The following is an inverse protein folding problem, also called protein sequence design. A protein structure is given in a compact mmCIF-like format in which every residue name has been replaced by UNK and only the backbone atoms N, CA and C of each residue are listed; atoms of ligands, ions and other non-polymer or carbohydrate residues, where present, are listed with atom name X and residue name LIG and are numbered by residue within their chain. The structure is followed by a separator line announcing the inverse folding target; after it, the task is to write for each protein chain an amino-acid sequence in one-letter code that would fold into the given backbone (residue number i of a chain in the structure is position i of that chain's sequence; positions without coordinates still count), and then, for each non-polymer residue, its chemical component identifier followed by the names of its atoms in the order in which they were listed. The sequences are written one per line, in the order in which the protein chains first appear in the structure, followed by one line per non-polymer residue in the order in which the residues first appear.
data_IF_838580530399
#
_entry.id   IF_838580530399
#
_cell.length_a   1.000
_cell.length_b   1.000
_cell.length_c   1.000
_cell.angle_alpha   90.00
_cell.angle_beta   90.00
_cell.angle_gamma   90.00
#
_symmetry.space_group_name_H-M   'P 1'
#
loop_
_entity.id
_entity.type
_entity.pdbx_description
1 polymer ?
#
# COMPACT_ATOMS: atom_id res chain seq x y z
N UNK A 1 -5.32 2.02 -3.69
CA UNK A 1 -4.12 1.11 -3.16
C UNK A 1 -4.42 -0.49 -3.75
N UNK A 2 -5.28 -0.85 -3.81
CA UNK A 2 -6.06 -2.61 -4.39
C UNK A 2 -5.21 -2.69 -5.77
N UNK A 3 -5.14 -2.03 -6.56
CA UNK A 3 -4.43 -2.05 -7.94
C UNK A 3 -2.87 -1.96 -7.28
N UNK A 4 -2.51 -0.91 -6.73
CA UNK A 4 -1.48 -0.93 -6.22
C UNK A 4 -0.06 -2.27 -5.79
N UNK A 5 -1.05 -2.03 -4.70
CA UNK A 5 -0.36 -3.10 -3.34
C UNK A 5 -1.00 -5.04 -3.36
N UNK A 6 -2.06 -4.71 -4.22
CA UNK A 6 -2.76 -5.96 -4.29
C UNK A 6 -3.78 -5.72 -3.18
N UNK A 7 -4.30 -7.38 -3.02
CA UNK A 7 -5.40 -7.22 -1.73
C UNK A 7 -4.86 -7.33 -0.07
N UNK A 8 -6.11 -6.37 0.20
CA UNK A 8 -5.42 -6.13 1.50
C UNK A 8 -5.50 -7.86 2.33
N UNK A 9 -4.56 -7.82 3.49
CA UNK A 9 -4.60 -8.58 4.95
C UNK A 9 -5.73 -8.86 5.12
N UNK A 10 -6.55 -10.26 5.51
CA UNK A 10 -7.88 -10.48 5.95
C UNK A 10 -8.16 -9.85 7.08
N UNK A 11 -6.66 -10.07 8.24
CA UNK A 11 -7.06 -9.45 9.71
C UNK A 11 -7.30 -8.23 9.38
N UNK A 12 -6.57 -7.08 8.65
CA UNK A 12 -6.82 -6.00 8.41
C UNK A 12 -7.92 -5.51 7.86
N UNK A 13 -8.85 -6.60 6.82
CA UNK A 13 -10.43 -6.15 6.08
C UNK A 13 -11.47 -6.37 7.74
N UNK A 14 -10.98 -7.22 8.53
CA UNK A 14 -11.47 -7.56 10.07
C UNK A 14 -12.11 -6.85 10.51
N UNK A 15 -10.78 -6.00 10.98
CA UNK A 15 -11.11 -4.89 11.71
C UNK A 15 -11.56 -3.64 11.48
N UNK A 16 -10.83 -3.50 9.77
CA UNK A 16 -11.68 -2.09 9.14
C UNK A 16 -13.60 -2.63 9.12
N UNK A 17 -13.79 -3.10 9.19
CA UNK A 17 -14.93 -3.68 8.77
C UNK A 17 -15.69 -3.99 10.10
N UNK A 18 -15.33 -4.42 11.43
CA UNK A 18 -15.45 -4.29 12.92
C UNK A 18 -15.66 -2.29 13.66
N UNK A 19 -14.51 -1.96 13.47
CA UNK A 19 -14.23 -0.84 13.42
C UNK A 19 -15.18 0.54 13.13
N UNK A 20 -15.51 0.18 12.23
CA UNK A 20 -16.37 1.78 11.65
C UNK A 20 -17.42 1.19 10.03
N UNK A 21 -16.89 2.18 8.90
CA UNK A 21 -17.56 1.54 7.45
C UNK A 21 -17.02 0.83 6.90
N UNK A 22 -16.10 0.05 7.17
CA UNK A 22 -15.31 -1.08 6.54
C UNK A 22 -16.18 -1.82 5.56
N UNK A 23 -17.68 -1.95 6.59
CA UNK A 23 -18.26 -3.07 5.41
C UNK A 23 -19.02 -1.94 4.33
N UNK A 24 -18.48 -0.91 3.92
CA UNK A 24 -18.98 0.03 2.59
C UNK A 24 -18.20 -0.40 1.71
N UNK A 25 -17.10 -1.38 1.64
CA UNK A 25 -15.86 -1.50 0.84
C UNK A 25 -15.64 -2.21 0.79
N UNK A 26 -15.73 -3.57 2.01
CA UNK A 26 -15.70 -5.26 1.66
C UNK A 26 -16.89 -5.50 2.19
N UNK A 27 -16.89 -7.05 1.40
CA UNK A 27 -18.20 -7.72 1.60
C UNK A 27 -17.96 -8.63 2.44
N UNK A 28 -18.88 -9.41 3.15
CA UNK A 28 -18.82 -10.84 3.71
C UNK A 28 -17.26 -11.22 3.57
N UNK A 29 -16.98 -11.76 2.51
CA UNK A 29 -15.92 -12.51 2.26
C UNK A 29 -14.93 -11.67 2.15
N UNK A 30 -15.01 -10.57 2.51
CA UNK A 30 -13.33 -9.49 2.97
C UNK A 30 -12.73 -8.78 1.49
N UNK A 31 -13.69 -9.33 0.65
CA UNK A 31 -13.35 -8.57 -1.16
C UNK A 31 -13.85 -7.40 -1.15
N UNK A 32 -13.32 -6.75 -1.61
CA UNK A 32 -13.46 -5.35 -2.69
C UNK A 32 -15.45 -5.93 -3.31
N UNK A 33 -16.01 -4.51 -2.63
CA UNK A 33 -17.75 -4.62 -3.32
C UNK A 33 -17.99 -3.63 -4.30
N UNK A 34 -16.84 -2.95 -4.77
CA UNK A 34 -16.94 -1.57 -5.78
C UNK A 34 -16.68 -2.42 -7.02
N UNK A 35 -16.13 -1.01 -8.25
CA UNK A 35 -15.96 -1.92 -9.31
C UNK A 35 -14.80 -2.84 -9.26
N UNK A 36 -14.66 -3.42 -10.63
CA UNK A 36 -13.81 -3.91 -10.94
C UNK A 36 -12.61 -3.39 -10.80
N UNK A 37 -11.21 -3.49 -10.21
CA UNK A 37 -9.77 -3.16 -10.78
C UNK A 37 -9.04 -3.42 -11.73
N UNK A 38 -8.34 -2.46 -12.38
CA UNK A 38 -7.55 -2.96 -13.45
C UNK A 38 -5.81 -2.98 -11.99
N UNK A 39 -5.18 -3.99 -11.82
CA UNK A 39 -4.07 -3.99 -11.49
C UNK A 39 -2.76 -2.97 -12.19
N UNK A 40 -2.47 -2.28 -11.60
CA UNK A 40 -1.64 -1.52 -11.37
C UNK A 40 -0.49 -1.15 -10.52
N UNK A 41 0.76 -2.26 -10.26
CA UNK A 41 1.86 -2.57 -9.40
C UNK A 41 2.63 -1.25 -9.53
N UNK A 42 3.17 -0.68 -8.55
CA UNK A 42 3.61 0.25 -8.16
C UNK A 42 4.92 0.51 -9.08
N UNK A 43 5.91 -0.82 -9.34
CA UNK A 43 7.13 -1.25 -9.85
C UNK A 43 7.02 -0.53 -11.00
N UNK A 44 4.95 -0.80 -11.49
CA UNK A 44 4.88 -0.61 -13.32
C UNK A 44 4.98 0.99 -13.72
N UNK A 45 4.36 1.53 -12.62
CA UNK A 45 3.54 2.89 -12.77
C UNK A 45 4.96 4.02 -13.18
N UNK A 46 6.49 3.62 -13.16
CA UNK A 46 7.69 4.28 -12.85
C UNK A 46 8.28 3.70 -13.92
N UNK A 47 8.89 5.01 -14.88
CA UNK A 47 10.15 4.76 -15.83
C UNK A 47 11.51 5.20 -14.99
N UNK A 48 12.49 4.45 -15.30
CA UNK A 48 13.97 5.53 -15.31
C UNK A 48 14.74 5.16 -14.32
N UNK A 49 16.18 5.48 -14.53
CA UNK A 49 17.00 4.65 -14.20
C UNK A 49 16.89 4.60 -12.41
N UNK A 50 16.62 5.99 -11.62
CA UNK A 50 16.32 6.04 -10.00
C UNK A 50 15.26 5.40 -9.63
N UNK A 51 14.76 4.39 -10.83
CA UNK A 51 13.09 4.17 -10.14
C UNK A 51 13.26 2.98 -8.83
N UNK A 52 14.08 2.07 -9.62
CA UNK A 52 13.82 0.99 -8.30
C UNK A 52 14.02 1.28 -6.68
N UNK A 53 15.24 2.88 -6.65
CA UNK A 53 15.83 2.99 -5.26
C UNK A 53 14.47 3.73 -4.70
N UNK A 54 13.61 4.44 -5.43
CA UNK A 54 12.49 5.47 -5.37
C UNK A 54 11.10 4.58 -4.53
N UNK A 55 10.85 3.43 -5.66
CA UNK A 55 9.81 2.51 -5.20
C UNK A 55 10.07 1.13 -4.34
N UNK A 56 11.65 1.47 -3.72
CA UNK A 56 12.14 0.67 -2.45
C UNK A 56 11.17 1.71 -1.30
N UNK A 57 11.93 3.22 -1.35
CA UNK A 57 11.64 3.55 -0.60
C UNK A 57 9.99 3.80 -0.09
N UNK A 58 9.08 3.82 -1.10
CA UNK A 58 7.45 4.25 -1.85
C UNK A 58 7.10 2.55 -0.81
N UNK A 59 7.87 1.59 -0.85
CA UNK A 59 7.01 0.18 -0.39
C UNK A 59 7.17 0.44 1.22
N UNK A 60 7.97 1.06 1.79
CA UNK A 60 8.48 1.31 3.44
C UNK A 60 7.14 2.83 3.46
N UNK A 61 6.68 3.11 2.57
CA UNK A 61 5.42 4.00 3.02
C UNK A 61 4.32 3.71 3.02
N UNK A 62 4.17 2.81 1.89
CA UNK A 62 2.74 2.29 1.41
C UNK A 62 2.49 0.49 1.94
N UNK A 63 1.71 0.82 2.91
CA UNK A 63 1.37 -0.64 3.56
C UNK A 63 -0.11 -0.74 3.66
N UNK A 64 -0.47 -1.36 3.89
CA UNK A 64 -2.16 -2.25 4.47
C UNK A 64 -2.35 -1.61 5.95
N UNK A 65 -2.15 -2.33 6.47
CA UNK A 65 -0.92 -2.56 7.84
C UNK A 65 -0.56 -0.81 8.57
N UNK A 66 -0.99 -0.17 9.04
CA UNK A 66 -0.22 0.86 9.43
C UNK A 66 0.63 0.77 9.86
N UNK A 67 0.90 -0.11 11.18
CA UNK A 67 1.64 -0.83 11.79
C UNK A 67 3.16 -1.23 11.26
N UNK A 68 3.30 -1.51 10.06
CA UNK A 68 4.27 -1.88 9.13
C UNK A 68 4.64 -0.95 8.06
N UNK A 69 4.39 0.39 8.47
CA UNK A 69 5.10 1.47 7.52
C UNK A 69 6.05 1.80 8.68
N UNK A 70 7.37 2.25 7.84
CA UNK A 70 7.98 2.61 8.08
C UNK A 70 8.01 4.43 8.84
N UNK A 71 8.48 4.59 9.59
CA UNK A 71 8.31 5.93 10.65
C UNK A 71 9.26 7.25 9.01
N UNK A 72 8.57 8.37 9.06
CA UNK A 72 9.40 9.50 8.51
C UNK A 72 10.81 9.53 9.17
N UNK A 73 11.02 8.99 10.35
CA UNK A 73 12.30 9.17 10.94
C UNK A 73 13.29 8.18 10.43
N UNK A 74 12.82 7.14 9.84
CA UNK A 74 13.58 5.75 9.22
C UNK A 74 13.59 6.05 7.68
N UNK A 75 12.35 6.55 7.18
CA UNK A 75 12.47 6.78 5.64
C UNK A 75 13.70 7.80 5.60
N UNK A 76 13.92 9.09 5.88
CA UNK A 76 14.85 9.89 5.92
C UNK A 76 16.36 9.08 5.37
N UNK A 77 16.39 8.25 6.44
CA UNK A 77 17.82 7.38 6.22
C UNK A 77 17.49 6.76 5.11
N UNK A 78 16.91 6.85 4.23
CA UNK A 78 16.62 5.95 3.09
C UNK A 78 17.68 6.53 2.19
N UNK A 79 18.74 5.32 1.26
CA UNK A 79 19.43 5.90 0.16
C UNK A 79 19.02 6.83 -1.07
N UNK A 80 17.61 6.51 -1.57
CA UNK A 80 17.21 7.22 -2.06
C UNK A 80 16.84 8.91 -1.91
N UNK A 81 16.92 8.89 -0.81
CA UNK A 81 16.67 10.41 0.05
C UNK A 81 17.87 11.10 -0.09
N UNK A 82 19.07 10.47 0.52
CA UNK A 82 20.42 10.48 0.80
C UNK A 82 21.50 10.75 -0.50
N UNK A 83 21.00 10.51 -1.65
CA UNK A 83 22.03 10.41 -2.98
C UNK A 83 21.85 11.74 -3.76
N UNK A 84 20.09 12.73 -2.90
CA UNK A 84 20.34 13.85 -3.14
C UNK A 84 21.16 14.86 -2.97
#
# INVERSE_FOLDING_TARGET
MIACLGAPPAEFVRRCREEGKGARYFNEDGAWSGEAITPAPIDEILEGDEVGAFVDMLKGMLAWVPEERQTAAELRRHAWLRSK
#
